data_IF_582648398300
#
_entry.id   IF_582648398300
#
_cell.length_a   1.000
_cell.length_b   1.000
_cell.length_c   1.000
_cell.angle_alpha   90.00
_cell.angle_beta   90.00
_cell.angle_gamma   90.00
#
_symmetry.space_group_name_H-M   'P 1'
#
loop_
_entity.id
_entity.type
_entity.pdbx_description
1 polymer ?
#
# COMPACT_ATOMS: atom_id res chain seq x y z
N UNK A 1 -20.96 43.19 62.75
CA UNK A 1 -20.52 42.30 61.60
C UNK A 1 -20.51 40.65 61.76
N UNK A 2 -21.20 39.96 61.68
CA UNK A 2 -20.90 38.38 61.75
C UNK A 2 -20.10 37.89 60.70
N UNK A 3 -19.01 37.40 60.87
CA UNK A 3 -18.13 36.62 60.15
C UNK A 3 -18.81 35.22 60.15
N UNK A 4 -18.97 35.22 59.16
CA UNK A 4 -19.55 33.58 58.42
C UNK A 4 -18.06 32.87 57.92
N UNK A 5 -17.74 32.18 59.08
CA UNK A 5 -16.66 31.38 58.76
C UNK A 5 -17.57 29.81 57.99
N UNK A 6 -16.96 29.68 56.29
CA UNK A 6 -17.32 28.77 55.86
C UNK A 6 -16.96 27.11 56.14
N UNK A 7 -17.63 26.35 55.74
CA UNK A 7 -16.59 24.79 56.33
C UNK A 7 -15.68 24.55 55.25
N UNK A 8 -14.63 24.64 55.41
CA UNK A 8 -13.36 24.04 55.06
C UNK A 8 -13.67 22.78 54.43
N UNK A 9 -13.39 22.44 53.04
CA UNK A 9 -13.43 21.44 52.28
C UNK A 9 -12.76 20.11 53.32
N UNK A 10 -13.38 18.44 53.72
CA UNK A 10 -12.75 17.89 54.20
C UNK A 10 -10.90 17.37 53.65
N UNK A 11 -10.16 17.04 54.35
CA UNK A 11 -8.73 16.07 54.16
C UNK A 11 -9.10 15.64 52.65
N UNK A 12 -9.71 14.68 53.42
CA UNK A 12 -9.84 13.64 52.42
C UNK A 12 -10.19 13.70 50.67
N UNK A 13 -11.22 15.29 50.92
CA UNK A 13 -11.85 15.46 48.89
C UNK A 13 -10.16 16.57 48.89
N UNK A 14 -9.08 16.99 49.12
CA UNK A 14 -8.40 17.30 48.55
C UNK A 14 -7.19 16.32 48.47
N UNK A 15 -7.00 15.25 49.18
CA UNK A 15 -6.54 14.34 48.62
C UNK A 15 -6.61 13.17 47.74
N UNK A 16 -8.06 13.60 47.51
CA UNK A 16 -9.01 13.21 46.15
C UNK A 16 -8.74 13.87 45.06
N UNK A 17 -8.59 15.10 44.88
CA UNK A 17 -8.19 15.97 44.03
C UNK A 17 -6.97 16.38 43.77
N UNK A 18 -6.01 15.98 44.84
CA UNK A 18 -4.52 15.72 44.35
C UNK A 18 -3.81 14.60 43.74
N UNK A 19 -5.02 13.37 44.01
CA UNK A 19 -4.89 12.21 43.13
C UNK A 19 -4.96 12.35 41.86
N UNK A 20 -6.75 12.63 41.78
CA UNK A 20 -6.85 13.24 40.14
C UNK A 20 -6.22 14.45 39.27
N UNK A 21 -5.21 15.31 40.14
CA UNK A 21 -4.54 15.90 39.36
C UNK A 21 -3.22 15.67 38.75
N UNK A 22 -2.59 14.01 39.71
CA UNK A 22 -1.41 13.52 39.24
C UNK A 22 -1.75 12.75 38.40
N UNK A 23 -3.12 12.44 38.12
CA UNK A 23 -3.50 11.37 36.88
C UNK A 23 -3.31 12.00 35.66
N UNK A 24 -3.80 13.28 35.86
CA UNK A 24 -3.77 14.52 34.26
C UNK A 24 -2.15 14.74 34.13
N UNK A 25 -1.57 14.62 35.14
CA UNK A 25 -0.31 15.38 34.83
C UNK A 25 0.87 13.59 34.26
N UNK A 26 0.27 12.84 33.75
CA UNK A 26 0.85 11.61 33.52
C UNK A 26 1.46 12.16 31.97
N UNK A 27 3.29 12.83 31.56
CA UNK A 27 2.79 12.62 30.21
C UNK A 27 1.99 11.27 29.56
N UNK A 28 1.39 11.80 28.47
CA UNK A 28 1.27 10.89 27.75
C UNK A 28 2.18 10.54 26.57
N UNK A 29 2.68 9.09 26.48
CA UNK A 29 3.47 8.86 25.32
C UNK A 29 2.91 8.50 24.27
N UNK A 30 3.60 9.32 23.36
CA UNK A 30 2.86 9.02 22.32
C UNK A 30 2.97 8.09 22.09
N UNK A 31 2.04 6.65 21.40
CA UNK A 31 2.25 5.46 20.24
C UNK A 31 3.48 5.88 19.15
N UNK A 32 3.72 4.94 19.65
CA UNK A 32 5.19 5.01 18.05
C UNK A 32 4.01 5.53 16.77
N UNK A 33 5.05 6.19 16.46
CA UNK A 33 4.29 6.97 14.86
C UNK A 33 4.21 5.48 13.86
N UNK A 34 3.62 4.04 13.65
CA UNK A 34 3.28 3.29 12.35
C UNK A 34 3.93 4.39 11.39
N UNK A 35 4.86 4.27 10.75
CA UNK A 35 4.71 5.01 8.98
C UNK A 35 4.11 4.42 8.38
N UNK A 36 3.19 5.36 7.84
CA UNK A 36 2.13 5.10 7.25
C UNK A 36 2.81 4.95 5.69
N UNK A 37 3.39 3.79 5.13
CA UNK A 37 3.42 3.26 3.61
C UNK A 37 2.41 3.71 2.81
N UNK A 38 3.00 4.05 1.68
CA UNK A 38 1.58 3.90 0.47
C UNK A 38 1.88 2.62 -0.10
N UNK A 39 0.03 2.59 -0.42
CA UNK A 39 -0.19 1.37 -1.01
C UNK A 39 0.98 0.51 -2.37
N UNK A 40 1.10 -0.80 -2.37
CA UNK A 40 1.93 -0.92 -3.16
C UNK A 40 1.19 -2.62 -4.11
N UNK A 41 1.30 -2.17 -5.67
CA UNK A 41 0.30 -2.97 -5.89
C UNK A 41 1.36 -3.90 -7.09
N UNK A 42 1.14 -4.91 -7.01
CA UNK A 42 2.37 -5.44 -8.05
C UNK A 42 1.12 -6.28 -9.29
N UNK A 43 1.85 -6.56 -10.21
CA UNK A 43 1.45 -6.86 -11.58
C UNK A 43 2.56 -7.72 -12.33
N UNK A 44 2.07 -9.29 -12.29
CA UNK A 44 2.97 -9.91 -12.58
C UNK A 44 3.12 -10.60 -14.03
N UNK A 45 3.87 -11.84 -14.29
CA UNK A 45 4.55 -11.64 -16.09
C UNK A 45 3.60 -12.85 -16.56
N UNK A 46 4.58 -13.26 -17.62
CA UNK A 46 4.07 -14.46 -18.45
C UNK A 46 3.53 -15.53 -17.24
N UNK A 47 3.08 -16.58 -17.29
CA UNK A 47 2.70 -17.71 -16.76
C UNK A 47 2.23 -17.89 -15.20
N UNK A 48 2.10 -16.76 -14.73
CA UNK A 48 2.28 -16.17 -13.10
C UNK A 48 1.15 -16.26 -12.87
N UNK A 49 0.94 -15.83 -11.63
CA UNK A 49 -0.13 -15.40 -10.31
C UNK A 49 0.45 -14.87 -8.91
N UNK A 50 -0.37 -14.64 -8.62
CA UNK A 50 -0.15 -13.97 -6.70
C UNK A 50 0.84 -14.93 -6.11
N UNK A 51 0.97 -16.21 -6.40
CA UNK A 51 1.55 -17.03 -5.55
C UNK A 51 3.27 -17.01 -5.78
N UNK A 52 3.16 -16.79 -6.54
CA UNK A 52 4.81 -16.34 -6.83
C UNK A 52 5.55 -15.41 -6.37
N UNK A 53 4.54 -14.12 -5.61
CA UNK A 53 5.48 -13.53 -4.94
C UNK A 53 4.94 -13.53 -3.28
N UNK A 54 5.20 -14.68 -2.98
CA UNK A 54 4.89 -15.22 -1.29
C UNK A 54 6.25 -14.35 -0.82
N UNK A 55 7.39 -14.35 -1.15
CA UNK A 55 8.75 -14.02 -0.96
C UNK A 55 8.94 -12.52 -1.10
N UNK A 56 8.13 -11.75 -1.82
CA UNK A 56 8.65 -10.42 -1.83
C UNK A 56 7.38 -9.50 -1.31
N UNK A 57 6.12 -10.27 -1.20
CA UNK A 57 5.21 -10.08 0.20
C UNK A 57 5.94 -9.77 1.78
N UNK A 58 6.56 -11.14 1.96
CA UNK A 58 7.66 -11.59 3.30
C UNK A 58 8.15 -10.55 3.42
N UNK A 59 9.16 -9.94 2.73
CA UNK A 59 10.30 -9.01 2.82
C UNK A 59 9.85 -7.45 2.77
N UNK A 60 8.48 -7.08 1.94
CA UNK A 60 7.87 -6.25 1.98
C UNK A 60 7.39 -6.09 3.75
N UNK A 61 7.04 -6.98 4.22
CA UNK A 61 6.10 -6.80 5.62
C UNK A 61 7.08 -6.69 6.81
N UNK A 62 8.24 -7.76 6.28
CA UNK A 62 9.49 -7.40 7.04
C UNK A 62 10.39 -6.09 7.73
N UNK A 63 10.73 -5.47 6.18
CA UNK A 63 11.25 -4.23 6.84
C UNK A 63 10.26 -2.71 6.01
N UNK A 64 8.94 -2.65 5.69
CA UNK A 64 7.50 -1.88 5.64
C UNK A 64 6.68 -2.45 6.41
N UNK A 65 6.52 -2.77 7.74
CA UNK A 65 5.33 -3.64 8.54
C UNK A 65 3.82 -2.70 8.10
N UNK A 66 2.91 -3.56 7.62
CA UNK A 66 1.69 -2.56 7.56
C UNK A 66 1.47 -2.14 6.68
N UNK A 67 2.27 -2.29 5.29
CA UNK A 67 1.93 -2.01 3.91
C UNK A 67 1.01 -2.93 3.27
N UNK A 68 0.50 -2.45 2.69
CA UNK A 68 -0.68 -2.55 2.20
C UNK A 68 -0.26 -3.42 0.47
N UNK A 69 -0.04 -4.29 0.39
CA UNK A 69 0.51 -4.69 -0.77
C UNK A 69 -0.98 -5.57 -1.36
N UNK A 70 -1.62 -4.96 -2.75
CA UNK A 70 -2.05 -5.73 -3.75
C UNK A 70 -1.49 -6.12 -4.99
N UNK A 71 -1.34 -7.95 -4.67
CA UNK A 71 -0.92 -8.25 -6.26
C UNK A 71 -2.15 -8.81 -6.80
N UNK A 72 -2.27 -8.25 -8.04
CA UNK A 72 -3.45 -8.45 -8.91
C UNK A 72 -3.57 -9.99 -9.16
N UNK A 73 -4.53 -10.56 -9.35
CA UNK A 73 -4.89 -12.08 -10.18
C UNK A 73 -5.76 -11.84 -11.18
N UNK A 74 -4.83 -10.98 -12.47
CA UNK A 74 -5.32 -11.00 -13.39
C UNK A 74 -4.53 -11.22 -14.85
N UNK A 75 -5.06 -12.00 -15.53
CA UNK A 75 -4.39 -12.97 -16.80
C UNK A 75 -3.37 -13.72 -15.99
N UNK A 76 -4.07 -14.78 -15.12
CA UNK A 76 -2.85 -15.67 -14.34
C UNK A 76 -2.81 -16.86 -15.32
N UNK A 77 -1.68 -17.15 -15.36
CA UNK A 77 -1.22 -18.77 -16.40
C UNK A 77 -1.50 -18.04 -17.67
N UNK A 78 -1.94 -18.93 -18.67
CA UNK A 78 -2.45 -19.39 -20.09
C UNK A 78 -3.17 -17.67 -20.35
N UNK A 79 -3.77 -16.71 -19.72
CA UNK A 79 -4.87 -15.78 -20.01
C UNK A 79 -3.43 -14.61 -19.84
N UNK A 80 -2.06 -14.54 -19.19
CA UNK A 80 -1.18 -13.64 -19.44
C UNK A 80 -0.57 -13.45 -20.96
N UNK A 81 -1.08 -14.62 -21.74
CA UNK A 81 -1.20 -14.40 -23.73
C UNK A 81 -1.54 -13.68 -24.11
N UNK A 82 -2.45 -12.77 -23.53
CA UNK A 82 -3.70 -12.55 -24.05
C UNK A 82 -3.36 -11.03 -24.55
N UNK A 83 -3.38 -10.22 -25.73
CA UNK A 83 -3.12 -9.16 -26.13
C UNK A 83 -2.85 -8.62 -24.75
N UNK A 84 -1.56 -7.37 -24.91
CA UNK A 84 -0.97 -6.47 -23.80
C UNK A 84 -2.22 -5.41 -24.11
N UNK A 85 -2.54 -4.88 -25.22
CA UNK A 85 -3.54 -3.92 -25.01
C UNK A 85 -5.44 -4.22 -24.06
N UNK A 86 -5.56 -5.80 -24.02
CA UNK A 86 -6.99 -5.90 -23.48
C UNK A 86 -6.15 -5.98 -22.16
N UNK A 87 -4.70 -6.67 -21.86
CA UNK A 87 -4.55 -6.61 -20.29
C UNK A 87 -4.55 -5.44 -19.91
N UNK A 88 -3.96 -4.10 -20.28
CA UNK A 88 -3.98 -2.85 -19.81
C UNK A 88 -5.46 -1.94 -19.78
N UNK A 89 -5.80 -2.53 -20.54
CA UNK A 89 -7.47 -2.05 -20.01
C UNK A 89 -8.14 -3.14 -18.74
N UNK A 90 -8.06 -4.40 -18.67
CA UNK A 90 -8.37 -4.77 -17.30
C UNK A 90 -7.45 -4.24 -16.13
N UNK A 91 -6.23 -4.00 -16.29
CA UNK A 91 -5.70 -3.30 -14.96
C UNK A 91 -5.67 -2.28 -14.71
N UNK A 92 -6.44 -1.25 -16.03
CA UNK A 92 -7.01 -0.28 -15.24
C UNK A 92 -8.28 0.15 -14.71
N UNK A 93 -9.09 -0.73 -15.01
CA UNK A 93 -10.33 -0.91 -14.34
C UNK A 93 -10.22 -1.66 -12.64
N UNK A 94 -9.16 -2.41 -12.35
CA UNK A 94 -8.82 -3.06 -11.26
C UNK A 94 -7.94 -1.97 -10.40
N UNK A 95 -7.09 -0.88 -11.01
CA UNK A 95 -5.86 -0.22 -10.41
C UNK A 95 -6.73 0.95 -9.93
N UNK A 96 -7.79 1.32 -10.78
CA UNK A 96 -8.46 2.56 -10.36
C UNK A 96 -8.79 3.06 -9.04
N UNK A 97 -9.80 1.82 -8.43
CA UNK A 97 -10.03 2.40 -7.00
C UNK A 97 -9.17 2.03 -5.93
N UNK A 98 -7.88 1.53 -6.39
CA UNK A 98 -6.67 1.48 -5.33
C UNK A 98 -6.37 2.48 -5.51
N UNK A 99 -6.21 3.55 -6.44
CA UNK A 99 -5.24 4.71 -6.47
C UNK A 99 -6.54 5.82 -5.61
N UNK A 100 -7.68 5.65 -5.78
CA UNK A 100 -9.10 6.46 -5.58
C UNK A 100 -8.84 6.59 -4.39
N UNK A 101 -8.40 5.38 -3.12
CA UNK A 101 -8.39 5.20 -2.26
C UNK A 101 -7.09 5.82 -1.52
N UNK A 102 -6.13 5.70 -2.13
CA UNK A 102 -5.09 6.17 -1.50
C UNK A 102 -4.52 7.92 -2.39
N UNK A 103 -4.91 9.03 -1.42
CA UNK A 103 -4.78 9.96 -1.77
C UNK A 103 -3.32 10.81 -1.67
N UNK A 104 -2.16 9.93 -1.40
CA UNK A 104 -1.22 9.95 -1.22
C UNK A 104 -0.06 9.47 -2.09
N UNK A 105 -0.66 8.47 -3.09
CA UNK A 105 -0.50 7.55 -4.37
C UNK A 105 0.01 6.50 -4.26
N UNK A 106 0.14 5.74 -4.70
CA UNK A 106 0.84 4.46 -4.79
C UNK A 106 1.93 4.08 -5.36
N UNK A 107 2.32 3.02 -5.06
CA UNK A 107 3.61 2.21 -6.19
C UNK A 107 3.79 1.23 -6.92
N UNK A 108 3.82 1.00 -8.02
CA UNK A 108 3.70 -0.24 -9.23
C UNK A 108 4.75 -0.90 -8.54
N UNK A 109 4.77 -2.53 -8.31
CA UNK A 109 5.97 -2.90 -8.91
C UNK A 109 5.83 -4.29 -9.97
N UNK A 110 6.15 -4.21 -11.21
CA UNK A 110 5.58 -5.10 -12.32
C UNK A 110 6.65 -5.85 -12.86
N UNK A 111 6.73 -7.00 -12.62
CA UNK A 111 7.75 -7.90 -13.26
C UNK A 111 7.37 -8.43 -14.72
N UNK A 112 8.59 -8.92 -15.32
CA UNK A 112 8.84 -9.08 -16.68
C UNK A 112 7.94 -8.41 -17.46
N UNK A 113 6.92 -9.41 -18.39
CA UNK A 113 5.81 -8.79 -19.04
C UNK A 113 5.17 -7.93 -18.45
N UNK A 114 4.54 -7.87 -17.52
CA UNK A 114 3.84 -7.20 -16.61
C UNK A 114 4.53 -5.63 -16.59
N UNK A 115 5.66 -5.16 -16.32
CA UNK A 115 6.46 -3.70 -16.61
C UNK A 115 6.21 -3.24 -18.09
N UNK A 116 5.73 -3.97 -19.00
CA UNK A 116 4.91 -3.32 -20.28
C UNK A 116 3.53 -2.73 -20.06
N UNK A 117 2.56 -3.98 -19.21
CA UNK A 117 1.16 -3.64 -18.96
C UNK A 117 1.47 -2.27 -18.33
N UNK A 118 1.92 -2.45 -17.21
CA UNK A 118 1.85 -0.83 -16.42
C UNK A 118 2.46 0.17 -17.38
N UNK A 119 3.78 0.16 -17.79
CA UNK A 119 4.06 1.06 -18.29
C UNK A 119 3.34 1.68 -19.92
N UNK A 120 2.60 1.22 -20.50
CA UNK A 120 0.86 1.59 -21.54
C UNK A 120 0.25 2.03 -20.58
N UNK A 121 -0.46 1.25 -19.26
CA UNK A 121 -0.77 2.00 -18.31
C UNK A 121 -0.84 2.99 -17.49
N UNK A 122 0.33 3.60 -17.22
CA UNK A 122 0.34 5.04 -17.21
C UNK A 122 0.65 6.21 -18.07
N UNK A 123 1.00 5.46 -19.39
CA UNK A 123 0.90 6.17 -20.67
C UNK A 123 -0.50 6.54 -21.21
N UNK A 124 -1.76 6.04 -20.76
CA UNK A 124 -3.26 6.31 -21.66
C UNK A 124 -3.74 5.77 -19.69
N UNK A 125 -3.78 6.54 -19.18
CA UNK A 125 -4.12 7.28 -17.55
C UNK A 125 -3.93 8.36 -17.15
N UNK A 126 -4.80 9.26 -17.72
CA UNK A 126 -3.82 10.65 -17.28
C UNK A 126 -3.97 11.22 -15.94
N UNK A 127 -4.74 10.53 -14.88
CA UNK A 127 -4.73 10.91 -14.03
C UNK A 127 -4.45 9.56 -12.66
N UNK A 128 -3.23 9.00 -13.24
CA UNK A 128 -2.51 8.47 -12.13
C UNK A 128 -1.75 8.97 -11.06
N UNK A 129 -2.02 8.10 -10.11
CA UNK A 129 -1.48 8.77 -8.99
C UNK A 129 -0.10 7.80 -8.23
N UNK A 130 0.38 7.03 -9.41
CA UNK A 130 1.85 6.15 -9.29
C UNK A 130 2.87 7.20 -8.75
N UNK A 131 3.72 7.22 -7.63
CA UNK A 131 4.86 7.07 -7.40
C UNK A 131 5.68 6.98 -7.59
N UNK A 132 6.44 5.26 -7.08
CA UNK A 132 7.55 5.17 -7.88
C UNK A 132 6.67 3.52 -9.08
N UNK A 133 7.28 3.68 -9.57
CA UNK A 133 7.61 2.95 -11.10
C UNK A 133 8.30 1.89 -10.98
N UNK A 134 8.07 0.70 -10.73
CA UNK A 134 9.41 -0.80 -10.38
C UNK A 134 9.38 -1.08 -11.05
N UNK A 135 9.75 -1.24 -12.91
CA UNK A 135 10.27 -2.18 -13.53
C UNK A 135 11.04 -3.27 -13.29
N UNK A 136 10.59 -4.28 -12.70
CA UNK A 136 11.53 -5.57 -12.39
C UNK A 136 11.55 -6.44 -13.59
N UNK A 137 13.00 -6.52 -14.53
CA UNK A 137 13.54 -7.19 -14.92
C UNK A 137 12.65 -7.42 -16.68
N UNK A 138 11.87 -6.01 -16.75
CA UNK A 138 11.32 -6.05 -18.11
C UNK A 138 11.20 -6.11 -19.68
N UNK A 139 10.63 -6.46 -19.72
CA UNK A 139 11.69 -6.12 -21.73
C UNK A 139 11.25 -5.09 -22.12
N UNK A 140 11.46 -3.75 -21.54
CA UNK A 140 10.87 -2.22 -21.57
C UNK A 140 11.39 -2.12 -23.45
N UNK A 141 12.24 -2.57 -23.74
CA UNK A 141 12.44 -2.63 -25.47
C UNK A 141 12.38 -3.71 -26.16
N UNK A 142 11.42 -4.40 -25.81
CA UNK A 142 10.64 -5.85 -26.44
C UNK A 142 11.97 -6.86 -26.19
N UNK A 143 11.81 -8.23 -26.84
CA UNK A 143 12.34 -9.06 -26.56
C UNK A 143 13.29 -9.69 -27.89
N UNK A 144 14.25 -10.16 -28.12
CA UNK A 144 14.64 -10.86 -29.61
C UNK A 144 15.36 -12.35 -29.03
N UNK A 145 14.48 -13.15 -29.33
CA UNK A 145 15.51 -14.74 -29.10
C UNK A 145 14.36 -15.30 -27.77
N UNK A 146 14.35 -16.53 -27.89
CA UNK A 146 13.68 -17.66 -27.22
C UNK A 146 12.54 -18.16 -27.95
N UNK A 147 12.60 -20.05 -27.78
CA UNK A 147 11.68 -20.78 -28.34
C UNK A 147 10.26 -20.33 -27.38
N UNK A 148 9.95 -19.86 -26.93
CA UNK A 148 8.69 -19.47 -25.84
C UNK A 148 7.66 -18.52 -27.07
N UNK A 149 8.57 -17.86 -27.25
CA UNK A 149 8.14 -16.59 -28.31
C UNK A 149 7.15 -16.88 -29.38
N UNK A 150 6.87 -17.96 -30.24
CA UNK A 150 6.35 -18.43 -30.99
C UNK A 150 4.86 -18.76 -30.73
N UNK A 151 4.56 -18.77 -29.49
CA UNK A 151 2.89 -19.10 -29.42
C UNK A 151 2.10 -17.91 -28.47
N UNK A 152 2.95 -16.71 -28.30
CA UNK A 152 2.36 -15.31 -27.65
C UNK A 152 2.09 -14.55 -29.01
N UNK A 153 1.66 -14.99 -30.37
CA UNK A 153 1.53 -13.56 -31.15
C UNK A 153 0.22 -14.76 -32.07
#
# INVERSE_FOLDING_TARGET
MLGLRGPGLPAAGILCLLSFLALLLLPTVPAPHRASYKPVIVVHGLFDSSYSFRHLLEYINETHPGTVVTVLDLFDGRESLRPLWEQVQGFREAVAPIMAKAPQGVHLICYSQGGLVCRALLSVMDEHNVDSFISLSSPQMGQYGGEWVLWAL
#
